data_IF_740382338325
#
_entry.id   IF_740382338325
#
_cell.length_a   1.000
_cell.length_b   1.000
_cell.length_c   1.000
_cell.angle_alpha   90.00
_cell.angle_beta   90.00
_cell.angle_gamma   90.00
#
_symmetry.space_group_name_H-M   'P 1'
#
loop_
_entity.id
_entity.type
_entity.pdbx_description
1 polymer ?
#
# COMPACT_ATOMS: atom_id res chain seq x y z
N UNK A 1 -11.26 31.39 0.99
CA UNK A 1 -9.83 31.22 0.46
C UNK A 1 -9.54 29.75 0.76
N UNK A 2 -9.45 28.91 0.34
CA UNK A 2 -9.08 27.18 0.53
C UNK A 2 -7.06 27.72 1.01
N UNK A 3 -6.92 27.22 1.95
CA UNK A 3 -5.58 27.22 2.44
C UNK A 3 -4.93 26.77 1.71
N UNK A 4 -3.47 26.95 0.95
CA UNK A 4 -2.36 27.10 -0.20
C UNK A 4 -2.10 25.39 0.33
N UNK A 5 -2.33 24.72 1.67
CA UNK A 5 -2.29 23.48 1.95
C UNK A 5 -3.39 22.30 1.23
N UNK A 6 -4.29 23.34 1.00
CA UNK A 6 -5.69 22.19 0.90
C UNK A 6 -5.71 22.24 -1.17
N UNK A 7 -4.92 23.07 -1.34
CA UNK A 7 -4.86 23.33 -3.05
C UNK A 7 -5.47 22.72 -4.32
N UNK A 8 -5.83 21.31 -3.60
CA UNK A 8 -7.21 20.75 -4.35
C UNK A 8 -7.74 19.11 -3.81
N UNK A 9 -7.84 19.38 -2.61
CA UNK A 9 -8.03 18.10 -2.08
C UNK A 9 -9.33 17.20 -2.50
N UNK A 10 -8.83 16.83 -3.58
CA UNK A 10 -10.01 15.72 -4.16
C UNK A 10 -9.77 14.36 -4.13
N UNK A 11 -10.36 13.32 -3.72
CA UNK A 11 -9.66 12.00 -3.65
C UNK A 11 -10.74 10.94 -4.37
N UNK A 12 -9.89 9.94 -4.88
CA UNK A 12 -10.82 8.71 -5.09
C UNK A 12 -10.69 7.75 -4.67
N UNK A 13 -11.53 7.42 -3.90
CA UNK A 13 -11.36 5.69 -3.71
C UNK A 13 -12.31 5.02 -4.36
N UNK A 14 -11.37 4.18 -4.49
CA UNK A 14 -11.92 2.48 -5.30
C UNK A 14 -11.19 1.52 -4.84
N UNK A 15 -12.19 0.73 -5.30
CA UNK A 15 -12.51 -1.04 -4.67
C UNK A 15 -10.99 -1.54 -4.74
N UNK A 16 -10.69 -2.67 -3.97
CA UNK A 16 -9.26 -2.92 -3.84
C UNK A 16 -9.31 -4.41 -4.96
N UNK A 17 -10.19 -4.37 -5.22
CA UNK A 17 -10.75 -5.60 -6.30
C UNK A 17 -10.89 -4.72 -7.61
N UNK A 18 -10.77 -3.27 -7.67
CA UNK A 18 -10.87 -2.26 -9.12
C UNK A 18 -9.73 -2.45 -9.39
N UNK A 19 -8.30 -2.67 -9.21
CA UNK A 19 -7.18 -2.46 -9.48
C UNK A 19 -7.06 -3.41 -10.55
N UNK A 20 -6.63 -2.60 -11.35
CA UNK A 20 -6.09 -3.54 -13.04
C UNK A 20 -4.67 -3.90 -12.83
N UNK A 21 -4.45 -5.46 -11.75
CA UNK A 21 -2.79 -5.26 -11.82
C UNK A 21 -2.41 -6.39 -12.26
N UNK A 22 -1.47 -6.01 -13.46
CA UNK A 22 -0.69 -6.90 -14.27
C UNK A 22 0.01 -8.13 -13.66
N UNK A 23 -0.55 -9.60 -13.71
CA UNK A 23 -0.01 -10.26 -13.10
C UNK A 23 1.58 -10.24 -13.31
N UNK A 24 2.38 -10.46 -12.30
CA UNK A 24 3.83 -10.13 -12.42
C UNK A 24 4.57 -12.03 -12.15
N UNK A 25 3.57 -13.18 -12.02
CA UNK A 25 4.04 -14.09 -12.06
C UNK A 25 3.66 -15.19 -13.86
N UNK A 26 4.45 -15.95 -13.39
CA UNK A 26 4.31 -17.05 -14.39
C UNK A 26 2.77 -18.22 -14.65
N UNK A 27 2.73 -17.87 -13.27
CA UNK A 27 1.24 -18.77 -12.82
C UNK A 27 1.44 -20.07 -12.50
N UNK A 28 2.66 -19.84 -12.23
CA UNK A 28 3.25 -21.65 -11.32
C UNK A 28 2.90 -21.85 -9.85
N UNK A 29 2.55 -21.16 -9.40
CA UNK A 29 1.94 -20.91 -8.22
C UNK A 29 0.67 -20.50 -7.54
N UNK A 30 -0.56 -21.15 -7.10
CA UNK A 30 -1.60 -20.65 -6.89
C UNK A 30 -1.47 -19.65 -5.90
N UNK A 31 -1.82 -18.02 -6.36
CA UNK A 31 -1.51 -17.26 -5.44
C UNK A 31 -2.84 -17.07 -4.51
N UNK A 32 -2.98 -16.95 -2.89
CA UNK A 32 -3.80 -16.11 -2.63
C UNK A 32 -4.18 -14.84 -2.79
N UNK A 33 -3.44 -14.01 -3.88
CA UNK A 33 -3.91 -13.31 -3.92
C UNK A 33 -5.03 -12.68 -4.60
N UNK A 34 -5.87 -11.88 -3.97
CA UNK A 34 -7.67 -11.41 -4.23
C UNK A 34 -6.88 -11.18 -5.91
N UNK A 35 -7.34 -11.44 -7.05
CA UNK A 35 -6.81 -11.48 -8.07
C UNK A 35 -8.15 -9.97 -8.55
N UNK A 36 -7.61 -8.76 -8.97
CA UNK A 36 -8.77 -7.92 -9.49
C UNK A 36 -9.66 -8.38 -9.93
N UNK A 37 -11.07 -8.23 -9.49
CA UNK A 37 -12.56 -8.54 -10.21
C UNK A 37 -12.63 -7.50 -11.44
N UNK A 38 -11.80 -6.35 -11.63
CA UNK A 38 -12.20 -5.45 -12.48
C UNK A 38 -13.29 -4.81 -11.81
N UNK A 39 -13.92 -4.98 -10.38
CA UNK A 39 -15.16 -3.74 -9.77
C UNK A 39 -14.59 -2.71 -9.92
N UNK A 40 -15.97 -1.76 -10.46
CA UNK A 40 -16.29 -0.74 -10.79
C UNK A 40 -16.33 0.65 -9.58
N UNK A 41 -16.57 0.10 -8.65
CA UNK A 41 -17.19 0.63 -7.20
C UNK A 41 -16.19 1.30 -6.60
N UNK A 42 -16.20 3.02 -6.95
CA UNK A 42 -15.63 3.70 -6.07
C UNK A 42 -16.64 5.18 -5.50
N UNK A 43 -15.84 5.88 -4.53
CA UNK A 43 -16.31 7.26 -4.19
C UNK A 43 -15.08 8.18 -4.12
N UNK A 44 -16.05 9.44 -4.72
CA UNK A 44 -14.99 10.56 -4.94
C UNK A 44 -15.34 11.66 -3.66
N UNK A 45 -14.58 12.17 -3.41
CA UNK A 45 -14.78 13.04 -2.48
C UNK A 45 -13.71 14.34 -2.43
N UNK A 46 -14.28 15.29 -2.15
CA UNK A 46 -13.92 16.91 -1.98
C UNK A 46 -14.08 17.45 -1.19
N UNK A 47 -13.08 18.21 -0.62
CA UNK A 47 -12.63 19.47 0.27
C UNK A 47 -13.89 20.34 -0.65
N UNK A 48 -14.85 21.05 -0.03
CA UNK A 48 -15.87 22.05 -0.06
C UNK A 48 -15.47 23.07 0.93
N UNK A 49 -15.61 24.34 0.46
CA UNK A 49 -15.67 25.48 2.08
C UNK A 49 -17.52 25.68 2.04
N UNK A 50 -18.30 25.73 2.80
CA UNK A 50 -19.33 25.69 3.54
C UNK A 50 -19.59 27.61 3.96
N UNK A 51 -20.12 28.16 3.22
CA UNK A 51 -20.49 29.45 3.65
C UNK A 51 -21.57 29.81 4.68
N UNK A 52 -22.51 28.97 5.00
CA UNK A 52 -23.35 28.95 6.12
C UNK A 52 -22.70 28.59 7.58
N UNK A 53 -22.20 27.53 7.35
CA UNK A 53 -20.98 27.08 8.61
C UNK A 53 -19.86 27.77 8.98
N UNK A 54 -19.08 28.53 7.89
CA UNK A 54 -17.52 29.47 7.83
C UNK A 54 -16.87 28.22 7.81
N UNK A 55 -16.92 27.23 7.66
CA UNK A 55 -16.01 25.86 7.77
C UNK A 55 -15.83 25.32 6.47
N UNK A 56 -14.85 24.24 6.31
CA UNK A 56 -14.21 23.43 5.54
C UNK A 56 -15.27 22.06 5.77
N UNK A 57 -15.56 21.49 4.79
CA UNK A 57 -16.38 20.34 5.24
C UNK A 57 -15.53 19.63 3.36
N UNK A 58 -15.77 17.96 3.67
CA UNK A 58 -15.82 17.00 2.82
C UNK A 58 -17.06 16.16 2.29
N UNK A 59 -17.09 16.84 1.06
CA UNK A 59 -18.65 16.66 -0.14
C UNK A 59 -18.20 15.34 -0.88
N UNK A 60 -18.86 14.16 -1.25
CA UNK A 60 -18.81 13.89 -2.22
C UNK A 60 -19.12 14.07 -2.97
N UNK A 61 -18.72 13.73 -4.12
CA UNK A 61 -18.56 14.52 -5.71
C UNK A 61 -19.17 13.61 -6.70
N UNK A 62 -19.28 12.33 -6.43
CA UNK A 62 -19.01 11.25 -7.41
C UNK A 62 -18.87 9.79 -6.87
N UNK A 63 -19.68 9.19 -7.30
CA UNK A 63 -19.75 7.64 -6.35
C UNK A 63 -20.48 6.38 -7.48
N UNK A 64 -19.94 5.62 -7.45
CA UNK A 64 -20.83 4.17 -7.71
C UNK A 64 -20.28 3.05 -6.70
N UNK A 65 -21.39 2.96 -5.46
CA UNK A 65 -21.00 1.65 -4.46
C UNK A 65 -21.41 0.56 -5.39
N UNK A 66 -21.22 0.04 -6.39
CA UNK A 66 -22.33 -1.39 -6.52
C UNK A 66 -20.63 -2.52 -7.00
N UNK A 67 -20.68 -3.33 -6.03
CA UNK A 67 -19.43 -4.42 -6.07
C UNK A 67 -20.02 -5.51 -7.13
N UNK A 68 -19.02 -5.98 -7.74
CA UNK A 68 -19.58 -7.01 -8.50
C UNK A 68 -18.99 -8.32 -8.00
N UNK A 69 -18.46 -8.47 -6.74
CA UNK A 69 -18.18 -9.87 -5.93
C UNK A 69 -18.43 -9.23 -4.28
N UNK A 70 -18.42 -10.00 -3.51
CA UNK A 70 -19.09 -10.05 -1.96
C UNK A 70 -17.80 -9.07 -1.67
N UNK A 71 -18.68 -8.46 -0.73
CA UNK A 71 -17.51 -7.51 0.45
C UNK A 71 -17.70 -8.18 1.57
N UNK A 72 -16.71 -8.33 2.46
CA UNK A 72 -16.81 -8.80 3.68
C UNK A 72 -16.05 -8.27 4.98
N UNK A 73 -16.45 -7.90 5.97
CA UNK A 73 -15.53 -7.13 7.06
C UNK A 73 -14.38 -7.83 6.99
N UNK A 74 -14.55 -9.37 7.12
CA UNK A 74 -13.55 -9.96 7.76
C UNK A 74 -12.12 -9.59 6.45
N UNK A 75 -12.86 -9.20 5.30
CA UNK A 75 -11.56 -9.29 4.42
C UNK A 75 -11.02 -7.67 4.46
N UNK A 76 -11.70 -6.74 4.65
CA UNK A 76 -11.33 -5.17 5.17
C UNK A 76 -10.95 -5.51 6.46
N UNK A 77 -10.52 -6.04 7.50
CA UNK A 77 -9.83 -6.31 8.59
C UNK A 77 -8.59 -6.73 8.29
N UNK A 78 -8.81 -7.70 7.66
CA UNK A 78 -7.25 -8.44 7.60
C UNK A 78 -6.68 -7.66 6.27
N UNK A 79 -6.91 -6.57 5.58
CA UNK A 79 -6.27 -6.48 4.84
C UNK A 79 -5.17 -5.64 5.00
N UNK A 80 -3.72 -5.60 4.35
CA UNK A 80 -2.49 -5.42 4.88
C UNK A 80 -2.27 -4.00 5.41
N UNK A 81 -2.86 -2.91 4.91
CA UNK A 81 -3.08 -1.55 5.45
C UNK A 81 -3.97 -1.63 7.00
N UNK A 82 -4.97 -2.12 7.17
CA UNK A 82 -5.45 -2.32 8.23
C UNK A 82 -4.92 -2.34 9.32
N UNK A 83 -4.09 -3.94 8.82
CA UNK A 83 -3.52 -4.63 10.20
C UNK A 83 -2.23 -3.88 10.48
N UNK A 84 -1.80 -3.00 9.76
CA UNK A 84 -0.27 -2.47 10.27
C UNK A 84 -0.47 -2.15 11.51
N UNK A 85 0.67 -2.75 12.36
CA UNK A 85 0.75 -2.02 13.83
C UNK A 85 0.97 -0.54 13.70
N UNK A 86 0.83 0.44 14.64
CA UNK A 86 0.81 2.03 14.50
C UNK A 86 1.71 2.27 15.93
N UNK A 87 1.97 1.41 16.50
CA UNK A 87 2.84 1.80 17.89
C UNK A 87 4.39 1.96 17.63
N UNK A 88 4.16 3.37 17.93
CA UNK A 88 5.62 3.67 17.85
C UNK A 88 7.31 2.95 18.53
N UNK A 89 6.96 2.47 19.26
CA UNK A 89 7.67 1.66 20.57
C UNK A 89 7.57 0.35 19.75
N UNK A 90 6.68 -0.11 18.76
CA UNK A 90 7.20 -1.87 18.09
C UNK A 90 7.74 -1.39 17.06
N UNK A 91 7.27 -0.30 16.16
CA UNK A 91 8.27 0.53 15.17
C UNK A 91 9.41 0.56 15.16
N UNK A 92 9.85 1.29 15.91
CA UNK A 92 11.31 1.84 16.24
C UNK A 92 12.05 0.60 16.93
N UNK A 93 11.48 -0.65 17.22
CA UNK A 93 12.40 -1.84 17.60
C UNK A 93 12.81 -2.47 16.60
N UNK A 94 11.27 -3.07 15.86
CA UNK A 94 11.77 -3.01 14.44
C UNK A 94 12.75 -2.75 13.30
N UNK A 95 12.58 -1.42 13.24
CA UNK A 95 13.49 -0.64 12.24
C UNK A 95 14.86 -0.98 12.94
N UNK A 96 15.38 -0.75 14.39
CA UNK A 96 16.30 -0.88 14.90
C UNK A 96 16.95 -2.35 14.31
N UNK A 97 16.35 -3.36 14.49
CA UNK A 97 16.76 -4.68 13.86
C UNK A 97 16.52 -4.67 12.88
N UNK A 98 15.89 -4.23 11.73
CA UNK A 98 16.15 -4.31 10.44
C UNK A 98 17.18 -3.63 9.90
N UNK A 99 17.68 -2.62 10.43
CA UNK A 99 18.96 -1.77 10.59
C UNK A 99 20.28 -2.73 10.86
N UNK A 100 19.99 -3.73 11.64
CA UNK A 100 21.11 -4.52 12.57
C UNK A 100 21.46 -5.65 11.11
N UNK A 101 20.10 -6.00 10.91
CA UNK A 101 20.40 -7.27 9.58
C UNK A 101 20.97 -6.56 8.49
N UNK A 102 20.71 -5.12 7.97
CA UNK A 102 21.62 -4.96 6.90
C UNK A 102 23.10 -4.47 7.06
N UNK A 103 23.54 -3.80 8.04
CA UNK A 103 24.85 -3.87 8.67
C UNK A 103 25.41 -5.13 8.70
N UNK A 104 24.81 -6.35 9.49
CA UNK A 104 25.52 -7.42 9.17
C UNK A 104 25.60 -8.16 7.77
N UNK A 105 24.53 -8.02 7.08
CA UNK A 105 24.72 -8.21 5.71
C UNK A 105 26.00 -8.03 4.79
N UNK A 106 26.21 -6.07 5.23
CA UNK A 106 27.17 -5.79 4.65
C UNK A 106 28.25 -5.84 5.26
N UNK A 107 28.31 -6.90 6.14
CA UNK A 107 30.15 -7.46 7.05
C UNK A 107 30.00 -8.74 6.53
N UNK A 108 29.37 -9.59 5.97
CA UNK A 108 29.70 -10.86 6.00
C UNK A 108 30.42 -10.45 4.54
N UNK A 109 31.95 -10.54 5.21
CA UNK A 109 32.58 -11.69 4.48
C UNK A 109 32.25 -12.87 3.94
N UNK A 110 32.33 -13.36 2.04
CA UNK A 110 32.04 -14.23 1.76
C UNK A 110 32.74 -15.28 2.55
N UNK A 111 32.93 -16.29 3.73
CA UNK A 111 33.71 -17.39 3.91
C UNK A 111 32.86 -18.26 3.03
N UNK A 112 33.32 -18.31 1.98
CA UNK A 112 33.10 -19.60 1.14
C UNK A 112 33.64 -21.23 1.76
N UNK A 113 32.81 -21.66 2.91
CA UNK A 113 33.31 -23.08 2.60
C UNK A 113 32.66 -24.03 1.59
N UNK A 114 33.53 -24.33 1.15
CA UNK A 114 33.30 -25.11 -0.57
C UNK A 114 33.40 -24.51 -1.80
N UNK A 115 34.52 -24.35 -2.58
CA UNK A 115 34.58 -24.45 -3.93
C UNK A 115 33.57 -24.23 -5.18
N UNK A 116 32.14 -23.79 -5.04
CA UNK A 116 31.61 -22.98 -6.01
C UNK A 116 30.66 -22.67 -5.46
N UNK A 117 30.79 -20.85 -5.70
CA UNK A 117 29.76 -20.08 -5.68
C UNK A 117 30.27 -19.18 -6.72
N UNK A 118 29.95 -18.78 -8.08
CA UNK A 118 29.66 -17.52 -8.65
C UNK A 118 29.31 -16.53 -8.20
N UNK A 119 29.43 -15.40 -7.82
CA UNK A 119 28.77 -14.57 -7.40
C UNK A 119 28.87 -13.28 -8.46
N UNK A 120 27.55 -13.13 -8.83
CA UNK A 120 27.39 -12.58 -9.82
C UNK A 120 26.41 -11.40 -8.86
N UNK A 121 26.68 -10.34 -7.96
CA UNK A 121 25.43 -9.32 -7.87
C UNK A 121 26.46 -8.23 -7.97
N UNK A 122 26.12 -7.25 -9.08
CA UNK A 122 26.33 -6.07 -9.67
C UNK A 122 24.94 -5.08 -9.09
N UNK A 123 25.15 -4.47 -8.21
CA UNK A 123 23.95 -3.26 -8.42
C UNK A 123 24.79 -2.06 -8.28
N UNK A 124 25.11 -1.77 -9.14
CA UNK A 124 25.39 -0.10 -9.88
C UNK A 124 23.67 0.84 -9.75
N UNK A 125 24.20 1.90 -8.60
CA UNK A 125 22.86 3.11 -8.86
C UNK A 125 23.46 4.30 -9.25
N UNK A 126 23.91 5.15 -9.82
CA UNK A 126 24.49 6.10 -10.30
C UNK A 126 24.30 6.96 -8.63
#
# INVERSE_FOLDING_TARGET
LIPLELKTFGTKLICTHGWNRKGRGKGIRNSHFNRGTGCKANITAAVAWNDAEGTFMVGVTDYDVRHNHAVYKATYQNHVHNRQVQDPTILAFVDEVQISRRTAANASDCVCYSSSCASRYRFQYD
#
